data_IF_142115522045
#
_entry.id   IF_142115522045
#
_cell.length_a   1.000
_cell.length_b   1.000
_cell.length_c   1.000
_cell.angle_alpha   90.00
_cell.angle_beta   90.00
_cell.angle_gamma   90.00
#
_symmetry.space_group_name_H-M   'P 1'
#
loop_
_entity.id
_entity.type
_entity.pdbx_description
1 polymer ?
#
# COMPACT_ATOMS: atom_id res chain seq x y z
N UNK A 1 4.20 -13.81 27.52
CA UNK A 1 3.35 -12.50 26.45
C UNK A 1 1.91 -12.05 26.98
N UNK A 2 2.37 -10.75 27.00
CA UNK A 2 1.18 -10.51 27.90
C UNK A 2 -0.31 -10.12 26.80
N UNK A 3 -1.78 -11.28 27.26
CA UNK A 3 -3.10 -10.98 26.62
C UNK A 3 -3.54 -9.70 26.98
N UNK A 4 -3.21 -8.54 27.76
CA UNK A 4 -3.57 -7.40 28.13
C UNK A 4 -3.63 -6.33 26.97
N UNK A 5 -2.10 -6.63 25.90
CA UNK A 5 -2.30 -5.91 24.82
C UNK A 5 -2.47 -5.95 24.04
N UNK A 6 -2.93 -7.58 23.28
CA UNK A 6 -3.69 -8.21 22.28
C UNK A 6 -5.32 -7.90 22.50
N UNK A 7 -6.06 -6.96 24.00
CA UNK A 7 -7.42 -6.84 23.67
C UNK A 7 -7.52 -5.44 23.55
N UNK A 8 -6.50 -4.50 22.92
CA UNK A 8 -6.78 -2.98 22.89
C UNK A 8 -6.69 -2.81 21.22
N UNK A 9 -6.28 -3.49 20.58
CA UNK A 9 -6.34 -3.23 18.92
C UNK A 9 -6.58 -4.52 18.38
N UNK A 10 -7.77 -4.69 17.79
CA UNK A 10 -7.74 -5.98 16.73
C UNK A 10 -6.44 -5.26 15.71
N UNK A 11 -5.61 -6.40 15.33
CA UNK A 11 -4.59 -6.40 14.34
C UNK A 11 -4.94 -6.16 12.93
N UNK A 12 -4.20 -5.17 12.28
CA UNK A 12 -5.26 -4.88 10.72
C UNK A 12 -5.65 -6.00 9.89
N UNK A 13 -4.79 -7.21 9.55
CA UNK A 13 -4.96 -8.32 9.16
C UNK A 13 -6.21 -8.89 9.66
N UNK A 14 -7.04 -8.90 10.99
CA UNK A 14 -8.34 -9.27 11.52
C UNK A 14 -9.32 -8.40 10.76
N UNK A 15 -9.08 -7.14 11.23
CA UNK A 15 -10.18 -6.23 10.02
C UNK A 15 -10.14 -6.68 8.68
N UNK A 16 -9.12 -7.15 7.89
CA UNK A 16 -9.24 -7.10 6.43
C UNK A 16 -10.16 -8.55 6.40
N UNK A 17 -9.57 -9.55 7.50
CA UNK A 17 -10.43 -11.04 7.44
C UNK A 17 -11.56 -11.09 7.65
N UNK A 18 -11.75 -10.36 8.85
CA UNK A 18 -13.92 -9.84 8.48
C UNK A 18 -14.52 -9.13 7.82
N UNK A 19 -13.45 -8.63 7.14
CA UNK A 19 -14.61 -7.92 5.56
C UNK A 19 -14.40 -8.47 4.24
N UNK A 20 -13.91 -9.84 4.80
CA UNK A 20 -14.15 -10.69 3.75
C UNK A 20 -14.71 -12.43 4.49
N UNK A 21 -15.78 -11.95 5.49
CA UNK A 21 -16.10 -12.92 6.07
C UNK A 21 -15.29 -14.34 6.74
N UNK A 22 -14.06 -13.81 7.15
CA UNK A 22 -13.20 -14.71 7.40
C UNK A 22 -12.68 -14.76 8.88
N UNK A 23 -13.30 -14.13 9.90
CA UNK A 23 -12.96 -13.41 11.29
C UNK A 23 -12.33 -14.69 11.70
N UNK A 24 -10.96 -14.36 12.66
CA UNK A 24 -10.22 -15.09 13.12
C UNK A 24 -9.02 -15.52 12.32
N UNK A 25 -9.18 -16.06 11.17
CA UNK A 25 -8.07 -15.66 10.08
C UNK A 25 -7.23 -14.73 9.64
N UNK A 26 -6.47 -14.83 10.47
CA UNK A 26 -5.01 -13.76 10.28
C UNK A 26 -4.34 -13.74 9.65
N UNK A 27 -4.26 -15.41 8.43
CA UNK A 27 -3.13 -15.67 7.69
C UNK A 27 -3.60 -15.60 6.61
N UNK A 28 -5.45 -15.60 5.80
CA UNK A 28 -5.63 -14.86 5.34
C UNK A 28 -6.34 -14.04 5.18
N UNK A 29 -6.24 -12.69 6.46
CA UNK A 29 -6.19 -11.35 6.39
C UNK A 29 -4.66 -10.89 5.52
N UNK A 30 -3.67 -11.43 6.55
CA UNK A 30 -2.13 -11.37 5.55
C UNK A 30 -2.18 -11.22 4.15
N UNK A 31 -2.89 -12.59 3.59
CA UNK A 31 -2.59 -12.76 2.13
C UNK A 31 -3.17 -12.18 1.18
N UNK A 32 -4.63 -11.55 1.62
CA UNK A 32 -5.70 -10.71 1.17
C UNK A 32 -4.47 -9.16 1.15
N UNK A 33 -4.47 -8.76 2.21
CA UNK A 33 -3.15 -7.52 2.18
C UNK A 33 -2.49 -7.42 1.25
N UNK A 34 -1.58 -8.59 0.76
CA UNK A 34 -0.04 -8.39 0.34
C UNK A 34 -0.66 -8.86 -1.47
N UNK A 35 -1.66 -9.26 -1.62
CA UNK A 35 -2.28 -9.23 -3.18
C UNK A 35 -2.91 -7.93 -3.33
N UNK A 36 -3.58 -6.93 -2.64
CA UNK A 36 -4.28 -5.75 -2.71
C UNK A 36 -3.21 -5.29 -2.74
N UNK A 37 -2.28 -5.05 -2.12
CA UNK A 37 -1.11 -4.00 -2.15
C UNK A 37 -0.07 -4.69 -3.09
N UNK A 38 -0.02 -5.65 -3.95
CA UNK A 38 1.39 -5.68 -4.75
C UNK A 38 0.37 -6.25 -6.09
N UNK A 39 -0.53 -6.87 -6.17
CA UNK A 39 -1.30 -6.96 -7.28
C UNK A 39 -2.27 -6.53 -8.02
N UNK A 40 -2.67 -5.57 -6.87
CA UNK A 40 -3.87 -4.53 -7.84
C UNK A 40 -3.38 -3.29 -7.40
N UNK A 41 -2.83 -2.52 -6.69
CA UNK A 41 -2.61 -1.41 -6.05
C UNK A 41 -0.80 -0.90 -7.01
N UNK A 42 0.06 -2.27 -7.43
CA UNK A 42 1.28 -1.50 -7.68
C UNK A 42 1.19 -1.75 -9.62
N UNK A 43 -0.36 -2.45 -10.31
CA UNK A 43 -0.33 -2.08 -11.28
C UNK A 43 -1.59 -0.86 -11.91
N UNK A 44 -2.08 -0.37 -10.73
CA UNK A 44 -3.05 0.48 -10.88
C UNK A 44 -2.13 1.84 -10.48
N UNK A 45 -0.65 1.40 -9.93
CA UNK A 45 0.04 2.56 -9.57
C UNK A 45 1.01 2.74 -10.98
N UNK A 46 0.82 1.92 -11.34
CA UNK A 46 1.59 2.12 -13.01
C UNK A 46 0.62 3.09 -13.97
N UNK A 47 -0.54 2.66 -14.01
CA UNK A 47 -1.63 3.37 -15.31
C UNK A 47 -1.15 4.39 -14.69
N UNK A 48 -1.17 5.18 -13.76
CA UNK A 48 -2.07 6.35 -12.83
C UNK A 48 -0.29 7.26 -12.96
N UNK A 49 0.51 6.69 -12.80
CA UNK A 49 2.14 7.10 -12.76
C UNK A 49 2.34 8.33 -13.57
N UNK A 50 1.97 8.48 -15.35
CA UNK A 50 2.18 9.52 -16.22
C UNK A 50 1.18 10.82 -15.58
N UNK A 51 0.30 10.82 -14.56
CA UNK A 51 -0.84 11.27 -14.48
C UNK A 51 -0.51 12.61 -13.21
N UNK A 52 0.48 11.98 -12.53
CA UNK A 52 0.60 12.31 -10.68
C UNK A 52 1.16 13.63 -11.18
N UNK A 53 0.33 14.55 -10.31
CA UNK A 53 1.01 15.89 -10.79
C UNK A 53 2.31 16.65 -10.21
N UNK A 54 3.60 15.54 -9.87
CA UNK A 54 4.51 15.46 -8.71
C UNK A 54 5.63 15.49 -10.07
N UNK A 55 6.92 15.91 -9.38
CA UNK A 55 8.37 15.63 -10.75
C UNK A 55 8.83 14.42 -10.49
N UNK A 56 8.88 14.25 -8.83
CA UNK A 56 9.83 13.24 -8.43
C UNK A 56 9.59 11.58 -8.26
N UNK A 57 9.68 10.53 -8.59
CA UNK A 57 9.25 9.67 -8.62
C UNK A 57 8.85 8.80 -6.95
N UNK A 58 9.67 9.39 -6.09
CA UNK A 58 9.76 8.48 -4.74
C UNK A 58 8.05 9.74 -4.20
N UNK A 59 7.98 11.17 -4.64
CA UNK A 59 6.46 12.03 -4.33
C UNK A 59 5.64 11.55 -4.85
N UNK A 60 5.53 11.10 -6.44
CA UNK A 60 4.30 10.20 -7.06
C UNK A 60 3.99 8.69 -6.10
N UNK A 61 4.72 7.94 -5.70
CA UNK A 61 4.70 6.90 -4.77
C UNK A 61 4.27 7.28 -3.89
N UNK A 62 4.61 8.43 -2.88
CA UNK A 62 4.28 8.77 -1.43
C UNK A 62 2.51 9.20 -1.96
N UNK A 63 2.68 10.37 -2.99
CA UNK A 63 1.35 10.74 -3.14
C UNK A 63 -0.05 9.51 -3.10
N UNK A 64 0.35 8.32 -4.29
CA UNK A 64 0.16 7.35 -4.45
C UNK A 64 -0.58 6.56 -3.32
N UNK A 65 0.43 6.35 -2.25
CA UNK A 65 0.21 5.72 -1.11
C UNK A 65 -0.55 6.38 0.07
N UNK A 66 -0.38 7.60 -0.06
CA UNK A 66 -0.82 8.50 0.78
C UNK A 66 -2.85 8.16 0.40
N UNK A 67 -3.36 8.84 -0.51
CA UNK A 67 -4.65 8.44 -1.21
C UNK A 67 -5.22 6.71 -1.13
N UNK A 68 -4.11 5.96 -1.37
CA UNK A 68 -5.04 4.88 -1.03
C UNK A 68 -4.90 4.51 0.93
N UNK A 69 -3.91 4.92 1.21
CA UNK A 69 -4.16 4.71 3.04
C UNK A 69 -5.73 5.62 3.36
N UNK A 70 -5.89 6.91 2.32
CA UNK A 70 -6.93 7.67 2.88
C UNK A 70 -8.22 6.90 2.18
N UNK A 71 -8.00 6.61 1.28
CA UNK A 71 -9.13 5.02 0.51
C UNK A 71 -9.86 4.32 1.72
N UNK A 72 -8.55 3.49 1.94
CA UNK A 72 -9.17 2.24 3.00
C UNK A 72 -9.39 2.73 4.54
N UNK A 73 -8.84 4.06 5.08
CA UNK A 73 -9.67 4.85 6.18
C UNK A 73 -10.86 4.80 5.95
N UNK A 74 -11.28 5.78 4.92
CA UNK A 74 -12.77 5.66 4.79
C UNK A 74 -13.48 4.62 4.83
N UNK A 75 -13.37 3.27 3.97
CA UNK A 75 -13.69 1.99 3.81
C UNK A 75 -13.78 1.37 5.09
N UNK A 76 -12.97 1.33 6.26
CA UNK A 76 -12.75 1.13 7.25
C UNK A 76 -14.06 1.89 8.03
N UNK A 77 -13.73 2.97 8.43
CA UNK A 77 -14.97 3.83 8.87
C UNK A 77 -16.03 3.90 8.88
N UNK A 78 -16.20 3.56 7.53
CA UNK A 78 -17.89 3.25 6.74
C UNK A 78 -18.53 1.50 7.36
N UNK A 79 -17.35 0.88 6.86
CA UNK A 79 -17.83 -0.31 7.13
C UNK A 79 -17.44 -1.13 8.24
N UNK A 80 -16.55 -0.66 8.84
CA UNK A 80 -16.06 -1.36 10.18
C UNK A 80 -16.69 -1.17 11.18
N UNK A 81 -15.87 -1.98 12.66
CA UNK A 81 -16.19 -1.58 13.98
C UNK A 81 -15.59 -0.36 14.39
N UNK A 82 -16.79 0.49 14.64
CA UNK A 82 -16.35 1.87 15.25
C UNK A 82 -15.33 1.54 16.20
N UNK A 83 -15.17 0.89 17.18
CA UNK A 83 -14.16 0.71 17.98
C UNK A 83 -12.29 0.03 17.19
N UNK A 84 -12.57 0.15 15.84
CA UNK A 84 -11.16 -0.31 15.48
C UNK A 84 -10.41 0.82 15.48
N UNK A 85 -10.39 1.96 15.95
CA UNK A 85 -9.81 3.14 16.42
C UNK A 85 -9.75 3.72 17.55
N UNK A 86 -10.79 3.17 18.72
CA UNK A 86 -11.19 3.85 19.69
C UNK A 86 -9.90 3.52 21.14
N UNK A 87 -9.42 3.00 20.85
CA UNK A 87 -8.01 3.28 21.84
C UNK A 87 -7.22 4.16 22.33
N UNK A 88 -6.52 4.25 23.42
CA UNK A 88 -5.33 4.60 24.09
C UNK A 88 -4.07 5.48 23.40
N UNK A 89 -4.04 4.66 22.44
CA UNK A 89 -2.92 4.49 20.93
C UNK A 89 -3.25 4.99 19.58
N UNK A 90 -4.78 5.61 19.76
CA UNK A 90 -5.53 5.78 18.28
C UNK A 90 -4.68 6.51 17.48
N UNK A 91 -4.56 7.71 17.74
CA UNK A 91 -3.54 8.68 16.90
C UNK A 91 -1.95 8.48 16.82
N UNK A 92 -1.65 7.81 17.78
CA UNK A 92 -0.58 7.17 17.21
C UNK A 92 -0.37 6.01 15.79
N UNK A 93 -1.41 5.22 16.31
CA UNK A 93 -1.52 4.39 15.22
C UNK A 93 -2.30 4.03 14.18
N UNK A 94 -2.62 5.62 13.69
CA UNK A 94 -2.98 6.17 12.49
C UNK A 94 -1.60 6.84 11.75
N UNK A 95 -1.07 7.69 13.06
CA UNK A 95 0.38 8.10 12.30
C UNK A 95 1.40 6.81 11.57
N UNK A 96 1.62 6.09 12.32
CA UNK A 96 1.97 4.87 12.49
C UNK A 96 1.70 4.69 11.39
N UNK A 97 0.58 3.79 10.77
CA UNK A 97 -0.11 3.33 9.32
C UNK A 97 0.12 4.55 8.57
N UNK A 98 -0.05 5.85 8.49
CA UNK A 98 0.54 6.55 7.53
C UNK A 98 1.58 6.60 6.92
N UNK A 99 2.66 6.35 8.35
CA UNK A 99 4.26 7.06 8.25
C UNK A 99 4.83 5.48 6.84
N UNK A 100 4.23 4.31 7.24
CA UNK A 100 4.49 3.30 6.90
C UNK A 100 3.88 3.03 5.73
N UNK A 101 3.16 3.53 5.12
CA UNK A 101 2.16 3.73 3.51
C UNK A 101 3.20 4.77 2.74
N UNK A 102 3.67 5.61 3.24
CA UNK A 102 4.46 6.46 2.64
C UNK A 102 5.83 6.20 2.37
N UNK A 103 6.02 5.49 3.28
CA UNK A 103 7.41 4.73 3.08
C UNK A 103 7.64 4.18 2.02
N UNK A 104 6.35 2.62 2.23
CA UNK A 104 6.21 1.77 0.81
C UNK A 104 5.81 2.27 -0.62
N UNK A 105 4.74 3.65 0.00
CA UNK A 105 5.02 4.92 -1.29
C UNK A 105 6.16 4.75 -2.08
N UNK A 106 7.21 5.81 -1.38
CA UNK A 106 7.93 6.28 -1.69
C UNK A 106 9.00 5.23 -2.26
N UNK A 107 9.35 3.96 -1.39
CA UNK A 107 10.03 2.75 -1.95
C UNK A 107 9.29 2.11 -3.65
N UNK A 108 8.08 1.95 -3.41
CA UNK A 108 7.50 1.62 -4.76
C UNK A 108 7.58 2.37 -6.69
N UNK A 109 7.58 4.26 -6.07
CA UNK A 109 7.53 5.13 -6.73
C UNK A 109 9.61 5.05 -7.17
N UNK A 110 10.44 4.59 -6.46
CA UNK A 110 11.64 4.85 -7.05
C UNK A 110 11.99 3.23 -7.14
N UNK A 111 11.79 2.26 -7.11
CA UNK A 111 11.45 1.05 -7.57
C UNK A 111 11.11 1.23 -9.41
N UNK A 112 9.37 1.95 -9.18
CA UNK A 112 9.03 1.78 -10.83
C UNK A 112 9.94 2.79 -11.92
N UNK A 113 10.37 4.11 -10.93
CA UNK A 113 11.39 4.57 -12.02
C UNK A 113 12.30 4.40 -12.74
N UNK A 114 13.49 3.15 -11.56
CA UNK A 114 14.59 2.38 -12.12
C UNK A 114 13.98 1.31 -13.10
N UNK A 115 12.80 0.48 -13.23
CA UNK A 115 12.33 -0.49 -14.02
C UNK A 115 12.15 0.52 -15.34
N UNK A 116 11.13 1.59 -14.96
CA UNK A 116 10.92 2.18 -16.78
C UNK A 116 12.17 2.32 -17.21
N UNK A 117 13.75 3.11 -16.66
CA UNK A 117 14.61 3.50 -17.33
C UNK A 117 15.44 2.33 -17.53
N UNK A 118 15.28 1.31 -16.99
CA UNK A 118 15.82 -0.20 -17.53
C UNK A 118 15.22 -0.66 -18.66
N UNK A 119 13.61 -1.20 -18.30
CA UNK A 119 13.35 -0.88 -20.04
C UNK A 119 13.62 0.08 -21.26
N UNK A 120 13.52 1.29 -21.17
CA UNK A 120 14.09 1.99 -22.27
C UNK A 120 15.65 1.87 -22.52
N UNK A 121 16.40 1.64 -21.36
CA UNK A 121 17.72 1.64 -21.94
C UNK A 121 18.20 -0.42 -22.67
N UNK A 122 16.88 -0.90 -22.62
CA UNK A 122 16.92 -2.17 -23.32
C UNK A 122 16.31 -2.25 -24.27
N UNK A 123 15.15 -1.53 -24.96
CA UNK A 123 14.91 -1.21 -25.51
C UNK A 123 15.54 -0.12 -27.10
N UNK A 124 16.31 0.77 -26.23
CA UNK A 124 17.25 1.56 -26.97
C UNK A 124 18.33 0.58 -27.74
N UNK A 125 18.94 -0.11 -26.66
CA UNK A 125 19.99 -1.53 -27.32
C UNK A 125 19.17 -2.01 -28.66
N UNK A 126 18.09 -2.61 -28.24
CA UNK A 126 17.29 -3.48 -29.53
C UNK A 126 17.59 -2.67 -30.81
N UNK A 127 16.86 -1.51 -30.39
CA UNK A 127 17.35 -0.75 -31.79
C UNK A 127 18.41 -0.15 -32.42
N UNK A 128 19.05 -0.22 -31.74
CA UNK A 128 20.66 0.12 -32.06
C UNK A 128 21.35 -1.02 -32.56
N UNK A 129 21.01 -2.45 -33.01
CA UNK A 129 21.72 -3.28 -33.34
C UNK A 129 21.99 -3.30 -34.93
N UNK A 130 22.59 -3.20 -35.57
CA UNK A 130 23.01 -2.85 -36.76
C UNK A 130 22.31 -3.94 -37.55
N UNK A 131 21.27 -4.16 -38.54
CA UNK A 131 21.05 -4.95 -39.52
C UNK A 131 22.22 -5.39 -40.56
N UNK A 132 22.63 -6.71 -40.42
CA UNK A 132 24.17 -6.95 -41.16
C UNK A 132 23.65 -7.23 -42.64
#
# INVERSE_FOLDING_TARGET
MNLLFAKVFDPFPEVVAKMFGMPGNLAAGWVIHFVIGSLIMGPLFAVIYARLPTNTPETKGILFAVAAWVAMMLIITMMGDPRTFSGSAGFGTFGWMLITHMVFGGVMGNVFARLQAREKRAAGFIHGAPAH
#
